data_IF_528645297156
#
_entry.id   IF_528645297156
#
_cell.length_a   1.000
_cell.length_b   1.000
_cell.length_c   1.000
_cell.angle_alpha   90.00
_cell.angle_beta   90.00
_cell.angle_gamma   90.00
#
_symmetry.space_group_name_H-M   'P 1'
#
loop_
_entity.id
_entity.type
_entity.pdbx_description
1 polymer ?
#
# COMPACT_ATOMS: atom_id res chain seq x y z
N UNK A 1 4.79 -24.92 12.09
CA UNK A 1 5.66 -23.50 11.83
C UNK A 1 4.81 -22.52 11.55
N UNK A 2 4.92 -21.59 12.50
CA UNK A 2 4.00 -20.47 11.92
C UNK A 2 4.15 -19.69 11.02
N UNK A 3 3.69 -19.60 9.73
CA UNK A 3 3.69 -18.66 8.66
C UNK A 3 3.91 -17.35 9.31
N UNK A 4 4.98 -16.29 8.37
CA UNK A 4 4.99 -14.90 9.04
C UNK A 4 3.72 -14.78 8.93
N UNK A 5 2.78 -14.49 7.75
CA UNK A 5 1.71 -14.78 7.38
C UNK A 5 0.81 -13.87 8.80
N UNK A 6 0.67 -15.52 9.65
CA UNK A 6 0.01 -15.63 10.38
C UNK A 6 0.67 -14.61 11.96
N UNK A 7 1.90 -14.26 11.60
CA UNK A 7 2.28 -13.88 13.25
C UNK A 7 1.93 -12.12 13.09
N UNK A 8 1.89 -11.93 11.34
CA UNK A 8 1.23 -10.70 11.32
C UNK A 8 -0.22 -10.14 11.76
N UNK A 9 -1.10 -11.07 11.33
CA UNK A 9 -2.23 -10.92 11.22
C UNK A 9 -2.47 -11.20 13.12
N UNK A 10 -2.26 -11.94 13.69
CA UNK A 10 -2.46 -12.04 14.75
C UNK A 10 -1.79 -11.10 15.87
N UNK A 11 -0.75 -10.36 15.15
CA UNK A 11 -0.20 -9.09 16.39
C UNK A 11 -1.02 -7.86 16.13
N UNK A 12 -1.84 -7.90 14.97
CA UNK A 12 -2.91 -7.21 14.44
C UNK A 12 -4.10 -7.18 14.69
N UNK A 13 -4.45 -8.10 15.25
CA UNK A 13 -5.98 -8.64 15.92
C UNK A 13 -5.51 -8.36 17.50
N UNK A 14 -4.09 -8.49 17.85
CA UNK A 14 -3.70 -7.77 19.21
C UNK A 14 -3.40 -6.39 19.17
N UNK A 15 -4.11 -5.45 18.40
CA UNK A 15 -3.83 -4.54 18.08
C UNK A 15 -2.49 -3.58 17.90
N UNK A 16 -1.96 -4.35 17.64
CA UNK A 16 -0.31 -3.57 17.08
C UNK A 16 -0.57 -3.51 15.61
N UNK A 17 -0.51 -1.85 15.32
CA UNK A 17 -0.74 -0.92 14.11
C UNK A 17 0.83 -1.02 13.24
N UNK A 18 2.28 -0.93 14.21
CA UNK A 18 3.27 -0.55 13.75
C UNK A 18 4.26 -2.16 13.32
N UNK A 19 4.42 -2.40 11.88
CA UNK A 19 4.69 -2.95 11.13
C UNK A 19 6.07 -2.16 9.79
N UNK A 20 6.44 -1.17 10.51
CA UNK A 20 7.26 -0.25 9.68
C UNK A 20 8.71 -1.42 9.54
N UNK A 21 9.40 -0.94 8.68
CA UNK A 21 10.76 -1.75 7.99
C UNK A 21 10.87 -3.68 7.96
N UNK A 22 9.70 -3.70 8.18
CA UNK A 22 9.38 -5.25 7.86
C UNK A 22 9.84 -5.88 6.47
N UNK A 23 10.69 -6.90 6.51
CA UNK A 23 11.43 -7.88 5.86
C UNK A 23 10.08 -8.67 5.43
N UNK A 24 9.14 -8.49 4.41
CA UNK A 24 8.56 -9.93 4.05
C UNK A 24 8.33 -10.40 2.17
N UNK A 25 9.11 -10.55 1.86
CA UNK A 25 8.82 -10.42 0.86
C UNK A 25 7.74 -12.05 0.27
N UNK A 26 7.43 -11.89 -0.62
CA UNK A 26 6.40 -13.21 -0.89
C UNK A 26 5.31 -13.47 0.31
N UNK A 27 5.06 -12.45 0.85
CA UNK A 27 4.01 -12.89 1.98
C UNK A 27 2.51 -13.42 1.58
N UNK A 28 1.90 -13.91 2.04
CA UNK A 28 0.47 -14.21 1.36
C UNK A 28 -0.26 -13.43 2.35
N UNK A 29 -1.42 -12.53 2.22
CA UNK A 29 -2.41 -12.22 3.25
C UNK A 29 -3.36 -11.46 2.33
N UNK A 30 -3.99 -12.62 1.53
CA UNK A 30 -5.23 -12.31 0.66
C UNK A 30 -6.32 -12.63 1.15
N UNK A 31 -7.48 -11.21 1.52
CA UNK A 31 -8.55 -11.43 1.95
C UNK A 31 -8.42 -10.91 3.70
N UNK A 32 -7.56 -9.64 3.65
CA UNK A 32 -7.22 -9.48 5.21
C UNK A 32 -8.32 -8.45 5.16
N UNK A 33 -8.04 -7.88 6.67
CA UNK A 33 -8.74 -6.48 6.58
C UNK A 33 -7.40 -5.74 7.59
N UNK A 34 -7.08 -4.90 6.85
CA UNK A 34 -5.68 -4.71 7.11
C UNK A 34 -5.77 -2.74 7.35
N UNK A 35 -6.23 -1.89 7.81
CA UNK A 35 -6.60 -0.94 7.53
C UNK A 35 -5.99 -0.27 9.22
N UNK A 36 -5.70 0.95 8.53
CA UNK A 36 -4.39 1.91 9.36
C UNK A 36 -3.26 0.94 9.86
N UNK A 37 -2.81 0.30 8.91
CA UNK A 37 -1.56 -0.65 9.14
C UNK A 37 0.10 0.41 8.73
N UNK A 38 1.16 0.83 9.61
CA UNK A 38 1.90 0.85 9.20
C UNK A 38 3.35 0.25 8.63
N UNK A 39 3.26 0.14 7.49
CA UNK A 39 4.46 -0.67 6.29
C UNK A 39 5.32 0.39 6.15
N UNK A 40 5.47 1.39 6.75
CA UNK A 40 6.84 2.40 6.02
C UNK A 40 7.87 1.38 5.87
N UNK A 41 8.14 2.23 4.71
CA UNK A 41 9.64 1.15 4.29
C UNK A 41 9.85 -0.14 4.46
N UNK A 42 8.27 -0.53 4.27
CA UNK A 42 8.75 -2.44 3.85
C UNK A 42 8.91 -3.16 2.95
N UNK A 43 9.62 -4.36 3.04
CA UNK A 43 9.91 -4.67 1.89
C UNK A 43 8.71 -5.89 1.96
N UNK A 44 7.66 -5.48 0.58
CA UNK A 44 6.59 -6.54 0.13
C UNK A 44 6.52 -6.71 -1.16
N UNK A 45 8.14 -7.25 -1.97
CA UNK A 45 8.29 -7.57 -3.20
C UNK A 45 7.43 -8.60 -3.52
N UNK A 46 6.83 -9.66 -4.63
CA UNK A 46 6.21 -10.54 -4.93
C UNK A 46 4.69 -11.20 -4.08
N UNK A 47 4.78 -9.94 -2.91
CA UNK A 47 3.46 -10.55 -2.22
C UNK A 47 2.05 -11.20 -2.35
N UNK A 48 1.52 -11.32 -2.05
CA UNK A 48 0.00 -11.87 -2.42
C UNK A 48 -0.72 -11.18 -1.66
N UNK A 49 -0.96 -9.93 -1.90
CA UNK A 49 -2.01 -9.00 -1.08
C UNK A 49 -3.67 -8.91 -1.89
N UNK A 50 -4.07 -9.34 -2.52
CA UNK A 50 -4.84 -9.60 -3.08
C UNK A 50 -6.33 -9.56 -1.93
N UNK A 51 -7.62 -8.61 -2.16
CA UNK A 51 -8.96 -8.56 -1.84
C UNK A 51 -8.40 -7.98 -0.48
N UNK A 52 -7.29 -7.18 -0.23
CA UNK A 52 -7.16 -6.64 1.25
C UNK A 52 -7.26 -5.47 1.45
N UNK A 53 -8.01 -4.79 2.25
CA UNK A 53 -8.22 -3.73 2.76
C UNK A 53 -7.08 -3.05 3.40
N UNK A 54 -6.44 -1.81 2.84
CA UNK A 54 -5.31 -1.03 3.52
C UNK A 54 -5.93 0.50 3.59
N UNK A 55 -7.27 0.54 3.44
CA UNK A 55 -7.74 2.56 4.04
C UNK A 55 -6.80 2.51 5.04
N UNK A 56 -6.55 3.84 4.82
CA UNK A 56 -6.05 4.72 5.39
C UNK A 56 -4.41 4.10 6.18
N UNK A 57 -4.26 3.33 5.27
CA UNK A 57 -2.25 2.58 5.84
C UNK A 57 -1.45 3.39 5.51
N UNK A 58 -0.50 3.41 6.10
CA UNK A 58 1.04 4.03 5.91
C UNK A 58 1.31 2.89 5.00
N UNK A 59 1.76 3.45 3.79
CA UNK A 59 2.77 2.26 2.64
C UNK A 59 4.10 3.01 2.34
N UNK A 60 4.34 4.15 2.92
CA UNK A 60 5.54 5.46 2.38
C UNK A 60 6.47 4.39 2.24
N UNK A 61 7.41 4.91 1.42
CA UNK A 61 8.43 4.09 0.51
C UNK A 61 8.44 2.50 0.79
N UNK A 62 7.65 2.15 0.99
CA UNK A 62 7.58 0.58 1.05
C UNK A 62 7.95 0.22 -0.93
N UNK A 63 8.23 -1.19 -0.37
CA UNK A 63 8.62 -2.08 -1.95
C UNK A 63 7.16 -2.91 -2.07
N UNK A 64 6.75 -2.40 -3.07
CA UNK A 64 5.48 -3.77 -3.65
C UNK A 64 5.78 -3.95 -4.88
N UNK A 65 6.56 -4.18 -5.74
CA UNK A 65 7.72 -4.35 -6.91
C UNK A 65 6.64 -5.68 -6.95
N UNK A 66 6.47 -6.28 -7.90
CA UNK A 66 5.16 -7.31 -8.37
C UNK A 66 4.32 -8.02 -7.29
N UNK A 67 3.55 -7.29 -6.70
CA UNK A 67 2.85 -8.05 -5.74
C UNK A 67 1.46 -8.07 -6.83
N UNK A 68 0.97 -8.62 -5.90
CA UNK A 68 -0.49 -8.87 -6.49
C UNK A 68 -1.24 -8.32 -5.03
N UNK A 69 -2.40 -7.09 -5.95
CA UNK A 69 -2.92 -6.12 -5.04
C UNK A 69 -4.33 -5.89 -5.96
N UNK A 70 -4.43 -6.87 -6.47
CA UNK A 70 -5.96 -7.30 -7.07
C UNK A 70 -7.09 -7.06 -6.38
N UNK A 71 -8.17 -5.94 -6.71
CA UNK A 71 -9.28 -5.80 -5.43
C UNK A 71 -9.00 -5.25 -4.26
N UNK A 72 -7.73 -4.80 -4.03
CA UNK A 72 -7.45 -4.66 -2.69
C UNK A 72 -7.97 -2.25 -2.73
N UNK A 73 -7.82 -2.74 -1.32
CA UNK A 73 -8.56 -1.11 -0.89
C UNK A 73 -7.21 -0.50 -0.40
N UNK A 74 -7.04 0.73 -0.89
CA UNK A 74 -5.67 1.93 -0.76
C UNK A 74 -6.75 2.78 -0.44
N UNK A 75 -8.28 3.30 -0.06
CA UNK A 75 -8.49 3.98 -0.20
C UNK A 75 -7.81 5.33 0.87
N UNK A 76 -7.64 6.27 0.96
CA UNK A 76 -6.80 7.44 1.95
C UNK A 76 -5.65 6.97 2.21
N UNK A 77 -4.89 6.10 1.99
CA UNK A 77 -3.44 5.15 1.85
C UNK A 77 -2.52 6.34 1.43
N UNK A 78 -1.49 5.96 2.59
CA UNK A 78 -0.46 7.02 2.28
C UNK A 78 0.75 6.11 1.33
N UNK A 79 1.05 6.54 -0.18
CA UNK A 79 1.92 5.66 -1.28
C UNK A 79 3.40 6.90 -1.45
N UNK A 80 3.26 7.75 -0.32
CA UNK A 80 4.07 8.07 -1.14
C UNK A 80 6.16 7.72 -1.05
N UNK A 81 6.31 7.71 -2.20
CA UNK A 81 7.88 7.24 -2.06
C UNK A 81 7.66 5.17 -2.20
N UNK A 82 6.54 5.15 -2.72
CA UNK A 82 6.29 3.57 -2.53
C UNK A 82 6.72 3.25 -3.82
N UNK A 83 7.00 1.76 -4.07
CA UNK A 83 7.47 0.88 -5.51
C UNK A 83 6.57 0.14 -5.92
N UNK A 84 5.25 0.50 -7.08
CA UNK A 84 4.39 -0.13 -7.28
C UNK A 84 4.57 -0.49 -8.31
N UNK A 85 6.10 -0.66 -9.29
CA UNK A 85 6.51 -1.21 -10.46
C UNK A 85 5.94 -2.85 -10.50
N UNK A 86 5.32 -2.86 -12.21
CA UNK A 86 4.99 -4.24 -12.39
C UNK A 86 3.66 -4.72 -11.26
N UNK A 87 3.25 -4.10 -10.55
CA UNK A 87 2.07 -4.58 -9.89
C UNK A 87 0.96 -4.86 -10.71
N UNK A 88 0.37 -6.58 -9.51
CA UNK A 88 -1.11 -6.39 -10.66
C UNK A 88 -2.52 -5.78 -9.48
N UNK A 89 -3.05 -4.36 -10.31
CA UNK A 89 -3.56 -3.37 -9.32
C UNK A 89 -4.96 -3.44 -9.99
N UNK A 90 -5.30 -4.43 -10.99
CA UNK A 90 -6.64 -4.51 -11.25
C UNK A 90 -7.76 -4.28 -10.36
N UNK A 91 -9.05 -3.43 -10.89
CA UNK A 91 -9.83 -3.81 -9.66
C UNK A 91 -9.53 -2.90 -8.38
N UNK A 92 -8.61 -2.56 -8.16
CA UNK A 92 -7.98 -2.02 -6.70
C UNK A 92 -8.55 -0.31 -6.63
N UNK A 93 -8.84 -0.14 -5.56
CA UNK A 93 -9.30 1.17 -5.14
C UNK A 93 -8.28 1.93 -4.49
N UNK A 94 -8.23 3.05 -5.00
CA UNK A 94 -6.88 3.99 -4.41
C UNK A 94 -7.26 5.60 -4.47
N UNK A 95 -9.13 5.47 -4.48
CA UNK A 95 -9.78 6.88 -4.15
C UNK A 95 -8.44 7.45 -2.83
N UNK A 96 -8.44 8.67 -2.82
CA UNK A 96 -8.14 9.63 -1.91
C UNK A 96 -6.39 9.19 -1.47
N UNK A 97 -5.86 8.34 -1.96
CA UNK A 97 -4.68 7.80 -1.70
C UNK A 97 -3.89 8.94 -1.89
N UNK A 98 -2.69 8.98 -1.17
CA UNK A 98 -1.39 10.11 -1.44
C UNK A 98 -0.42 9.53 -2.08
N UNK A 99 -0.13 10.16 -2.98
CA UNK A 99 1.36 10.17 -3.80
C UNK A 99 2.29 10.87 -3.96
N UNK A 100 3.56 10.87 -4.65
CA UNK A 100 4.53 11.98 -4.64
C UNK A 100 5.30 12.01 -5.73
N UNK A 101 6.10 12.39 -6.45
CA UNK A 101 6.94 12.52 -7.60
C UNK A 101 7.88 11.44 -7.28
N UNK A 102 8.03 10.61 -6.23
CA UNK A 102 8.86 9.17 -5.61
C UNK A 102 7.91 7.64 -5.96
N UNK A 103 6.99 8.23 -5.70
CA UNK A 103 6.11 6.91 -5.71
C UNK A 103 6.02 6.34 -7.26
N UNK A 104 6.26 5.26 -7.63
CA UNK A 104 6.65 4.44 -8.82
C UNK A 104 5.64 3.77 -8.91
N UNK A 105 4.48 4.18 -9.98
CA UNK A 105 2.90 3.69 -10.36
C UNK A 105 3.81 2.30 -11.83
N UNK A 106 2.89 1.48 -11.34
CA UNK A 106 3.22 0.71 -13.01
C UNK A 106 2.60 1.28 -14.17
N UNK A 107 3.55 0.74 -15.52
CA UNK A 107 3.64 1.64 -16.80
C UNK A 107 1.95 1.76 -17.65
N UNK A 108 0.80 1.38 -16.99
CA UNK A 108 -0.30 1.44 -17.60
C UNK A 108 -1.15 2.02 -16.72
N UNK A 109 -0.82 2.32 -15.35
CA UNK A 109 -1.46 2.61 -14.72
C UNK A 109 -1.75 4.69 -14.51
N UNK A 110 -2.77 4.98 -14.57
CA UNK A 110 -3.01 6.73 -14.33
C UNK A 110 -3.52 6.75 -13.01
N UNK A 111 -2.92 7.43 -12.46
CA UNK A 111 -2.80 7.80 -10.78
C UNK A 111 -4.20 8.98 -10.68
N UNK A 112 -4.49 10.14 -11.72
CA UNK A 112 -5.19 11.00 -11.76
C UNK A 112 -6.25 9.78 -11.89
N UNK A 113 -6.79 9.52 -13.07
CA UNK A 113 -7.55 8.56 -13.14
C UNK A 113 -8.31 7.84 -12.10
N UNK A 114 -7.55 7.71 -11.01
CA UNK A 114 -7.70 6.61 -10.02
C UNK A 114 -8.45 7.28 -9.05
N UNK A 115 -8.11 8.58 -8.87
CA UNK A 115 -8.79 9.01 -7.22
C UNK A 115 -7.37 9.37 -6.41
N UNK A 116 -6.48 9.36 -7.13
CA UNK A 116 -5.14 9.46 -6.31
C UNK A 116 -4.70 11.05 -6.11
N UNK A 117 -4.06 11.68 -4.93
CA UNK A 117 -3.66 13.20 -4.53
C UNK A 117 -2.44 13.08 -4.86
N UNK A 118 -1.73 13.30 -5.81
CA UNK A 118 -0.25 13.43 -5.99
C UNK A 118 0.55 14.94 -5.26
N UNK A 119 0.69 14.86 -4.79
CA UNK A 119 1.72 15.83 -4.12
C UNK A 119 2.79 16.34 -4.94
N UNK A 120 2.65 17.50 -5.58
CA UNK A 120 3.74 17.69 -6.32
C UNK A 120 4.92 18.51 -5.51
N UNK A 121 6.18 18.62 -6.06
CA UNK A 121 7.27 18.59 -4.97
C UNK A 121 7.09 20.55 -4.37
N UNK A 122 6.36 21.30 -4.91
CA UNK A 122 5.45 22.04 -4.43
C UNK A 122 3.76 22.30 -4.04
N UNK A 123 3.27 21.11 -3.92
CA UNK A 123 2.37 21.02 -3.39
C UNK A 123 2.05 21.05 -1.70
N UNK A 124 1.69 22.77 -1.55
CA UNK A 124 1.50 23.36 -0.33
C UNK A 124 0.28 22.63 0.01
N UNK A 125 -0.54 22.25 0.74
CA UNK A 125 -2.07 22.33 1.05
C UNK A 125 -2.41 23.57 0.87
N UNK A 126 -2.65 24.26 0.09
CA UNK A 126 -3.22 25.08 -0.23
C UNK A 126 -4.28 25.43 -0.66
N UNK A 127 -4.16 24.52 -2.01
CA UNK A 127 -5.01 24.59 -3.43
C UNK A 127 -6.75 23.33 -3.11
N UNK A 128 -7.33 23.72 -1.75
CA UNK A 128 -8.53 23.19 -1.49
C UNK A 128 -9.48 24.40 -0.94
N UNK A 129 -9.82 25.78 -1.89
CA UNK A 129 -10.59 26.35 -1.47
C UNK A 129 -11.68 26.61 -3.19
#
# INVERSE_FOLDING_TARGET
>A
MADLSSQVIAAYAKGRRDFSYCQMPAIRMSQYVLTEIDLWGCNLADAHLADVDFSGSNLRGADLQRANLRRSNFQGADLRGTCLRDTQIEDANFQDAIANHQTQFPKNFDPLQAGIHRLGPKATLIDCN
#
